data_IF_492969764362
#
_entry.id   IF_492969764362
#
_cell.length_a   1.000
_cell.length_b   1.000
_cell.length_c   1.000
_cell.angle_alpha   90.00
_cell.angle_beta   90.00
_cell.angle_gamma   90.00
#
_symmetry.space_group_name_H-M   'P 1'
#
loop_
_entity.id
_entity.type
_entity.pdbx_description
1 polymer ?
#
# COMPACT_ATOMS: atom_id res chain seq x y z
N UNK A 1 31.93 23.85 -36.59
CA UNK A 1 30.45 24.68 -36.03
C UNK A 1 29.47 23.08 -35.40
N UNK A 2 29.36 22.97 -34.42
CA UNK A 2 28.06 23.47 -33.78
C UNK A 2 26.77 22.92 -34.42
N UNK A 3 26.42 22.07 -33.17
CA UNK A 3 25.57 22.11 -32.31
C UNK A 3 25.42 20.98 -31.53
N UNK A 4 26.36 20.82 -30.13
CA UNK A 4 26.06 19.97 -29.18
C UNK A 4 24.48 20.72 -29.07
N UNK A 5 23.61 19.87 -28.57
CA UNK A 5 22.00 20.17 -28.10
C UNK A 5 21.93 19.35 -26.81
N UNK A 6 22.46 20.61 -26.12
CA UNK A 6 22.18 20.50 -24.36
C UNK A 6 20.59 20.63 -24.42
N UNK A 7 20.29 19.83 -24.33
CA UNK A 7 18.64 19.88 -24.64
C UNK A 7 17.96 18.60 -24.41
N UNK A 8 17.78 18.10 -23.44
CA UNK A 8 16.44 17.19 -22.96
C UNK A 8 16.75 16.04 -21.82
N UNK A 9 17.72 16.40 -20.97
CA UNK A 9 17.40 15.58 -19.56
C UNK A 9 16.62 16.17 -18.42
N UNK A 10 15.33 16.97 -19.07
CA UNK A 10 14.15 17.60 -17.88
C UNK A 10 12.87 17.14 -18.89
N UNK A 11 12.71 16.61 -19.79
CA UNK A 11 11.60 15.79 -19.62
C UNK A 11 11.29 14.70 -20.16
N UNK A 12 12.26 13.62 -19.27
CA UNK A 12 11.96 12.16 -19.03
C UNK A 12 12.05 11.95 -17.39
N UNK A 13 10.98 11.03 -16.78
CA UNK A 13 11.18 10.47 -15.68
C UNK A 13 11.22 8.94 -16.02
N UNK A 14 12.06 8.30 -14.60
CA UNK A 14 11.65 7.08 -14.70
C UNK A 14 10.98 6.72 -13.22
N UNK A 15 10.65 5.49 -12.74
CA UNK A 15 10.41 5.23 -11.55
C UNK A 15 10.81 3.77 -11.09
N UNK A 16 10.19 2.46 -10.61
CA UNK A 16 10.40 1.33 -10.39
C UNK A 16 11.08 0.65 -11.67
N UNK A 17 12.48 -0.08 -11.20
CA UNK A 17 13.08 -1.13 -12.31
C UNK A 17 13.24 -2.43 -11.69
N UNK A 18 12.33 -3.66 -12.02
CA UNK A 18 12.67 -4.83 -11.04
C UNK A 18 12.59 -5.63 -12.24
N UNK A 19 12.32 -7.16 -11.76
CA UNK A 19 12.53 -7.69 -10.17
C UNK A 19 14.39 -7.25 -10.23
N UNK A 20 14.96 -7.10 -8.94
CA UNK A 20 16.28 -6.72 -8.37
C UNK A 20 16.13 -7.76 -7.26
N UNK A 21 17.86 -8.15 -7.07
CA UNK A 21 18.14 -8.71 -5.99
C UNK A 21 17.63 -10.58 -6.27
N UNK A 22 17.82 -11.43 -5.47
CA UNK A 22 16.70 -12.97 -5.29
C UNK A 22 15.82 -13.04 -5.22
N UNK A 23 15.12 -13.63 -6.38
CA UNK A 23 14.38 -14.40 -6.84
C UNK A 23 14.02 -15.69 -6.42
N UNK A 24 12.54 -16.03 -5.46
CA UNK A 24 11.99 -17.04 -5.38
C UNK A 24 11.47 -17.84 -6.18
N UNK A 25 10.56 -16.41 -7.07
CA UNK A 25 10.46 -17.42 -8.39
C UNK A 25 10.89 -17.09 -9.81
N UNK A 26 11.01 -18.25 -10.30
CA UNK A 26 11.69 -18.27 -11.62
C UNK A 26 10.71 -17.70 -13.14
N UNK A 27 9.41 -17.43 -12.65
CA UNK A 27 8.47 -16.72 -13.54
C UNK A 27 8.69 -15.49 -13.48
N UNK A 28 9.19 -14.71 -14.04
CA UNK A 28 10.18 -13.70 -14.21
C UNK A 28 9.11 -12.18 -15.43
N UNK A 29 8.85 -11.32 -14.52
CA UNK A 29 8.43 -10.38 -15.73
C UNK A 29 9.31 -8.75 -15.48
N UNK A 30 9.82 -8.80 -16.22
CA UNK A 30 10.75 -7.43 -16.25
C UNK A 30 10.06 -6.55 -16.54
N UNK A 31 10.30 -4.96 -16.18
CA UNK A 31 9.85 -4.30 -15.70
C UNK A 31 11.00 -2.69 -15.69
N UNK A 32 10.57 -1.65 -16.47
CA UNK A 32 11.12 -0.34 -15.64
C UNK A 32 9.81 0.82 -15.92
N UNK A 33 9.39 1.28 -15.09
CA UNK A 33 8.74 2.83 -15.19
C UNK A 33 9.76 3.98 -15.79
N UNK A 34 8.62 4.24 -16.90
CA UNK A 34 9.73 5.52 -17.72
C UNK A 34 8.10 6.22 -18.32
N UNK A 35 8.37 7.17 -18.08
CA UNK A 35 7.25 8.46 -19.02
C UNK A 35 7.86 9.86 -19.08
N UNK A 36 7.92 9.95 -20.22
CA UNK A 36 7.83 11.25 -20.75
C UNK A 36 6.91 12.40 -19.94
N UNK A 37 7.46 13.29 -20.05
CA UNK A 37 7.08 14.81 -19.22
C UNK A 37 6.86 15.67 -19.85
N UNK A 38 7.20 15.76 -20.98
CA UNK A 38 7.69 16.62 -22.51
C UNK A 38 6.46 16.38 -23.60
N UNK A 39 6.18 17.09 -24.48
CA UNK A 39 5.48 16.66 -25.94
C UNK A 39 5.90 15.44 -26.56
N UNK A 40 6.60 14.98 -26.30
CA UNK A 40 7.83 14.19 -27.04
C UNK A 40 7.15 12.38 -26.53
N UNK A 41 6.70 11.42 -27.48
CA UNK A 41 6.02 10.19 -26.92
C UNK A 41 7.07 9.13 -26.61
N UNK A 42 7.18 8.28 -26.03
CA UNK A 42 7.81 7.07 -26.10
C UNK A 42 6.72 6.06 -26.76
N UNK A 43 7.44 5.59 -28.10
CA UNK A 43 6.44 4.80 -29.03
C UNK A 43 7.35 3.24 -29.03
N UNK A 44 7.88 2.79 -28.41
CA UNK A 44 8.91 1.40 -28.19
C UNK A 44 9.52 1.58 -26.75
N UNK A 45 9.52 0.20 -26.15
CA UNK A 45 10.58 -0.54 -25.06
C UNK A 45 10.91 -1.77 -26.01
N UNK A 46 12.20 -1.32 -25.42
CA UNK A 46 13.11 -2.96 -25.90
C UNK A 46 14.09 -3.61 -24.56
N UNK A 47 13.88 -4.76 -24.55
CA UNK A 47 14.71 -5.32 -23.45
C UNK A 47 15.60 -5.99 -24.02
N UNK A 48 17.08 -5.92 -23.28
CA UNK A 48 18.03 -7.70 -23.66
C UNK A 48 18.44 -8.09 -22.16
N UNK A 49 18.51 -9.15 -22.27
CA UNK A 49 18.58 -10.42 -21.59
C UNK A 49 20.18 -11.05 -21.49
N UNK A 50 21.37 -10.95 -20.76
CA UNK A 50 22.09 -11.37 -20.93
C UNK A 50 22.91 -10.59 -22.17
N UNK A 51 22.49 -9.54 -22.70
CA UNK A 51 22.99 -9.06 -24.14
C UNK A 51 21.74 -9.50 -25.38
N UNK A 52 21.20 -10.64 -25.04
CA UNK A 52 20.37 -11.07 -25.88
C UNK A 52 18.84 -10.21 -26.13
N UNK A 53 18.11 -9.61 -27.27
CA UNK A 53 17.00 -9.29 -27.39
C UNK A 53 15.95 -9.82 -26.87
N UNK A 54 14.84 -9.73 -26.30
CA UNK A 54 13.35 -10.17 -25.50
C UNK A 54 12.27 -9.87 -25.97
N UNK A 55 11.11 -9.90 -26.61
CA UNK A 55 9.99 -9.77 -26.49
C UNK A 55 9.56 -8.99 -25.95
N UNK A 56 9.17 -7.67 -25.76
CA UNK A 56 9.25 -6.42 -25.03
C UNK A 56 8.38 -5.58 -25.47
N UNK A 57 7.46 -4.67 -24.52
CA UNK A 57 6.65 -3.39 -24.94
C UNK A 57 6.69 -2.09 -24.27
N UNK A 58 6.54 -1.07 -24.53
CA UNK A 58 6.16 0.01 -23.79
C UNK A 58 4.55 0.03 -23.43
N UNK A 59 4.38 -0.63 -22.66
CA UNK A 59 3.05 -0.31 -21.85
C UNK A 59 2.46 1.28 -21.39
N UNK A 60 1.68 1.81 -22.48
CA UNK A 60 1.06 3.00 -21.62
C UNK A 60 0.71 3.36 -20.95
N UNK A 61 -0.20 2.36 -19.99
CA UNK A 61 -1.80 2.14 -18.77
C UNK A 61 -0.24 2.49 -18.15
N UNK A 62 0.56 1.32 -17.70
CA UNK A 62 1.49 1.20 -16.72
C UNK A 62 2.74 2.38 -16.97
N UNK A 63 3.24 3.12 -17.74
CA UNK A 63 4.22 3.89 -18.32
C UNK A 63 5.31 3.04 -18.35
N UNK A 64 5.42 2.14 -18.77
CA UNK A 64 6.69 1.02 -18.27
C UNK A 64 7.24 0.26 -19.61
N UNK A 65 8.52 0.16 -19.74
CA UNK A 65 8.99 -0.47 -20.67
C UNK A 65 9.01 -1.92 -19.79
N UNK A 66 8.33 -3.03 -20.40
CA UNK A 66 8.30 -4.54 -19.71
C UNK A 66 8.29 -5.47 -21.28
N UNK A 67 8.85 -6.92 -20.62
CA UNK A 67 8.20 -8.50 -21.03
C UNK A 67 6.98 -8.38 -22.11
N UNK A 68 6.96 -8.71 -22.88
CA UNK A 68 4.59 -8.83 -22.98
C UNK A 68 4.52 -10.02 -22.43
N UNK A 69 5.19 -10.94 -22.52
CA UNK A 69 4.80 -12.39 -20.98
C UNK A 69 5.71 -12.17 -20.37
N UNK A 70 5.17 -13.16 -19.23
CA UNK A 70 6.45 -13.70 -18.04
C UNK A 70 7.12 -14.19 -18.94
N UNK A 71 8.39 -14.59 -18.31
CA UNK A 71 9.97 -15.50 -18.81
C UNK A 71 9.96 -16.53 -18.06
N UNK A 72 9.79 -18.08 -18.28
CA UNK A 72 10.79 -18.78 -17.14
C UNK A 72 12.02 -19.15 -17.32
N UNK A 73 12.52 -18.61 -16.18
CA UNK A 73 14.40 -18.39 -16.19
C UNK A 73 14.73 -19.22 -15.24
N UNK A 74 16.10 -19.74 -15.88
CA UNK A 74 16.66 -20.66 -14.79
C UNK A 74 17.34 -20.16 -13.61
N UNK A 75 17.54 -21.06 -12.88
CA UNK A 75 18.54 -20.38 -11.96
C UNK A 75 20.19 -19.64 -12.34
N UNK A 76 20.06 -18.34 -11.99
CA UNK A 76 21.70 -17.91 -12.25
C UNK A 76 21.08 -16.40 -12.13
N UNK A 77 22.62 -15.57 -12.58
CA UNK A 77 22.66 -14.38 -12.68
C UNK A 77 22.25 -13.73 -13.72
N UNK A 78 21.70 -12.65 -13.83
CA UNK A 78 20.86 -11.86 -15.09
C UNK A 78 20.96 -10.52 -14.82
N UNK A 79 21.21 -10.28 -16.19
CA UNK A 79 21.55 -8.54 -16.71
C UNK A 79 20.67 -7.95 -17.11
N UNK A 80 19.68 -7.31 -17.08
CA UNK A 80 19.04 -6.51 -17.94
C UNK A 80 19.42 -4.84 -18.19
N UNK A 81 19.18 -5.02 -19.92
CA UNK A 81 19.26 -3.59 -20.31
C UNK A 81 17.87 -3.24 -21.21
N UNK A 82 17.31 -2.42 -20.29
CA UNK A 82 15.98 -1.68 -20.81
C UNK A 82 16.04 -0.42 -22.15
N UNK A 83 15.25 -0.20 -22.73
CA UNK A 83 15.33 1.24 -23.42
C UNK A 83 14.44 1.28 -23.90
N UNK A 84 13.92 3.06 -23.38
CA UNK A 84 12.29 3.30 -24.21
C UNK A 84 13.01 4.25 -25.28
N UNK A 85 12.23 4.02 -25.75
CA UNK A 85 12.36 4.76 -27.50
C UNK A 85 11.40 5.89 -27.94
N UNK A 86 12.13 6.83 -28.23
CA UNK A 86 11.41 8.05 -28.51
C UNK A 86 10.97 8.61 -30.06
N UNK A 87 9.44 9.06 -30.26
CA UNK A 87 9.50 9.35 -31.03
C UNK A 87 10.38 10.45 -32.26
N UNK A 88 11.10 10.91 -31.60
CA UNK A 88 12.07 11.78 -32.35
C UNK A 88 13.72 11.26 -32.46
N UNK A 89 13.42 9.77 -32.24
CA UNK A 89 14.69 8.63 -32.51
C UNK A 89 15.59 8.74 -31.27
N UNK A 90 15.65 9.51 -30.51
CA UNK A 90 16.65 9.02 -29.17
C UNK A 90 15.78 7.78 -28.33
N UNK A 91 16.70 7.07 -27.46
CA UNK A 91 16.11 6.64 -26.57
C UNK A 91 17.15 6.85 -25.15
N UNK A 92 16.69 6.55 -24.09
CA UNK A 92 16.62 6.46 -22.74
C UNK A 92 17.26 4.71 -21.93
N UNK A 93 17.89 4.88 -21.58
CA UNK A 93 18.18 3.36 -20.76
C UNK A 93 18.54 2.90 -19.45
N UNK A 94 17.69 2.02 -19.02
CA UNK A 94 18.09 1.49 -18.00
C UNK A 94 18.58 0.28 -17.42
N UNK A 95 19.84 -0.33 -16.69
CA UNK A 95 20.23 -1.15 -16.69
C UNK A 95 20.25 -1.73 -15.13
N UNK A 96 20.22 -2.91 -14.92
CA UNK A 96 19.97 -3.60 -13.47
C UNK A 96 20.36 -5.65 -13.82
N UNK A 97 20.11 -5.81 -12.65
CA UNK A 97 20.68 -7.54 -12.09
C UNK A 97 19.46 -8.01 -11.22
N UNK A 98 19.62 -9.47 -11.49
CA UNK A 98 19.01 -9.78 -10.77
C UNK A 98 19.57 -11.32 -10.61
N UNK A 99 19.30 -12.50 -9.30
CA UNK A 99 19.83 -13.90 -9.30
C UNK A 99 18.10 -14.56 -9.24
N UNK A 100 17.84 -15.42 -10.40
CA UNK A 100 17.12 -16.91 -10.06
C UNK A 100 17.85 -17.60 -9.18
N UNK A 101 16.99 -17.85 -7.91
CA UNK A 101 17.69 -18.62 -6.52
C UNK A 101 17.47 -19.99 -7.51
N UNK A 102 18.36 -21.00 -6.46
CA UNK A 102 18.23 -22.73 -6.86
C UNK A 102 16.90 -23.36 -7.13
N UNK A 103 16.07 -22.83 -5.82
CA UNK A 103 14.60 -23.34 -5.52
C UNK A 103 13.86 -22.12 -5.50
N UNK A 104 14.10 -21.29 -6.84
CA UNK A 104 13.36 -20.46 -7.15
C UNK A 104 11.79 -20.98 -7.97
N UNK A 105 10.63 -21.19 -7.29
CA UNK A 105 9.18 -21.91 -7.64
C UNK A 105 8.92 -20.79 -9.37
N UNK A 106 8.69 -22.50 -9.96
CA UNK A 106 8.59 -22.23 -11.15
C UNK A 106 6.78 -22.01 -10.68
N UNK A 107 5.95 -22.36 -10.38
CA UNK A 107 4.57 -22.27 -10.17
C UNK A 107 4.82 -21.43 -8.64
N UNK A 108 3.54 -20.70 -8.34
CA UNK A 108 3.39 -20.06 -7.24
C UNK A 108 2.21 -21.14 -6.86
N UNK A 109 2.39 -21.61 -5.39
CA UNK A 109 1.55 -21.79 -4.50
C UNK A 109 0.27 -21.23 -4.65
N UNK A 110 -1.44 -22.16 -5.10
CA UNK A 110 -2.56 -21.79 -4.86
C UNK A 110 -2.62 -21.10 -3.64
N UNK A 111 -3.28 -19.89 -3.25
CA UNK A 111 -3.74 -19.49 -1.91
C UNK A 111 -4.40 -20.50 -1.40
N UNK A 112 -4.33 -20.37 -0.11
CA UNK A 112 -5.05 -21.71 1.16
C UNK A 112 -6.50 -21.14 1.44
N UNK A 113 -6.90 -22.01 1.94
CA UNK A 113 -8.12 -21.87 2.42
C UNK A 113 -8.38 -20.15 3.62
N UNK A 114 -7.07 -20.45 4.57
CA UNK A 114 -7.18 -19.30 5.51
C UNK A 114 -6.78 -17.82 4.69
N UNK A 115 -5.93 -17.87 3.75
CA UNK A 115 -6.17 -16.75 3.42
C UNK A 115 -6.93 -16.09 1.97
N UNK A 116 -7.97 -17.10 1.82
CA UNK A 116 -9.28 -16.87 1.04
C UNK A 116 -10.72 -16.59 2.19
N UNK A 117 -10.27 -17.14 3.09
CA UNK A 117 -11.20 -16.63 4.52
C UNK A 117 -10.44 -14.79 4.44
N UNK A 118 -9.52 -14.39 5.10
CA UNK A 118 -8.96 -12.88 5.05
C UNK A 118 -9.80 -12.57 3.77
N UNK A 119 -8.94 -12.77 2.68
CA UNK A 119 -9.72 -11.84 1.30
C UNK A 119 -11.19 -12.04 1.88
N UNK A 120 -12.32 -12.63 1.89
CA UNK A 120 -13.37 -12.62 2.07
C UNK A 120 -13.76 -11.60 3.16
N UNK A 121 -13.02 -11.71 4.35
CA UNK A 121 -13.11 -10.76 5.57
C UNK A 121 -12.85 -9.19 4.89
N UNK A 122 -11.80 -9.23 4.63
CA UNK A 122 -11.44 -7.56 3.79
C UNK A 122 -12.63 -7.31 3.14
N UNK A 123 -13.07 -8.18 1.85
CA UNK A 123 -13.93 -7.56 1.12
C UNK A 123 -14.96 -7.14 1.58
N UNK A 124 -15.43 -8.24 3.01
CA UNK A 124 -17.03 -7.56 3.56
C UNK A 124 -16.92 -6.23 4.39
N UNK A 125 -15.95 -5.60 4.65
CA UNK A 125 -14.95 -4.89 5.02
C UNK A 125 -15.68 -3.68 3.96
N UNK A 126 -14.62 -3.79 2.89
CA UNK A 126 -14.35 -2.66 2.51
C UNK A 126 -15.76 -2.81 1.17
N UNK A 127 -16.61 -3.50 1.24
CA UNK A 127 -18.06 -3.07 0.55
C UNK A 127 -18.85 -2.57 1.69
N UNK A 128 -18.68 -2.41 3.06
CA UNK A 128 -19.49 -1.55 3.84
C UNK A 128 -19.26 -0.01 3.45
N UNK A 129 -17.86 -0.03 3.84
CA UNK A 129 -17.31 1.14 3.34
C UNK A 129 -17.59 2.19 1.82
N UNK A 130 -17.92 0.90 1.09
CA UNK A 130 -18.26 1.64 -0.27
C UNK A 130 -16.93 1.20 -1.18
N UNK A 131 -15.95 0.52 -0.85
CA UNK A 131 -15.14 -0.07 -1.63
C UNK A 131 -15.54 -0.85 -2.63
N UNK A 132 -14.85 -1.22 -4.27
CA UNK A 132 -15.23 -2.77 -4.53
C UNK A 132 -13.59 -3.44 -3.86
N UNK A 133 -14.00 -4.67 -4.62
CA UNK A 133 -13.20 -5.88 -3.76
C UNK A 133 -11.86 -5.50 -3.93
N UNK A 134 -10.83 -6.77 -2.76
CA UNK A 134 -9.75 -7.10 -3.60
C UNK A 134 -9.40 -8.39 -4.36
N UNK A 135 -8.80 -8.36 -5.61
CA UNK A 135 -8.43 -9.70 -5.69
C UNK A 135 -7.08 -10.27 -5.08
N UNK A 136 -7.18 -11.31 -4.73
CA UNK A 136 -6.08 -12.17 -4.70
C UNK A 136 -4.93 -12.32 -5.92
N UNK A 137 -3.75 -11.90 -5.46
CA UNK A 137 -2.34 -11.85 -6.20
C UNK A 137 -1.33 -12.83 -5.83
N UNK A 138 -1.30 -14.11 -6.60
CA UNK A 138 -0.18 -15.26 -6.12
C UNK A 138 1.37 -14.52 -5.62
N UNK A 139 1.89 -13.56 -5.83
CA UNK A 139 2.61 -13.23 -5.42
C UNK A 139 2.91 -12.70 -4.29
N UNK A 140 1.55 -11.65 -4.52
CA UNK A 140 1.71 -11.21 -2.55
C UNK A 140 0.98 -12.15 -1.92
N UNK A 141 0.21 -13.35 -1.67
CA UNK A 141 -0.20 -14.36 -1.46
C UNK A 141 0.68 -14.86 -0.49
N UNK A 142 1.87 -15.70 -1.65
CA UNK A 142 3.17 -15.97 -0.96
C UNK A 142 4.28 -15.26 -0.36
N UNK A 143 4.04 -13.95 -0.67
CA UNK A 143 4.94 -13.20 0.06
C UNK A 143 4.56 -12.94 1.59
N UNK A 144 3.19 -12.96 1.91
CA UNK A 144 2.45 -12.75 2.92
C UNK A 144 2.52 -13.96 3.96
N UNK A 145 2.13 -15.12 2.95
CA UNK A 145 2.31 -16.40 3.84
C UNK A 145 3.97 -16.82 4.44
N UNK A 146 4.86 -16.45 3.85
CA UNK A 146 6.67 -16.40 3.96
C UNK A 146 6.50 -15.89 5.59
N UNK A 147 6.03 -14.34 5.37
CA UNK A 147 6.06 -13.42 6.14
C UNK A 147 4.98 -13.59 7.42
N UNK A 148 4.67 -14.21 7.77
CA UNK A 148 3.71 -15.02 8.70
C UNK A 148 4.28 -15.92 9.01
N UNK A 149 5.20 -16.78 8.48
CA UNK A 149 5.95 -17.79 8.95
C UNK A 149 7.40 -17.29 9.64
N UNK A 150 8.02 -16.87 8.92
CA UNK A 150 9.02 -15.69 9.36
C UNK A 150 9.12 -15.45 10.56
N UNK A 151 7.75 -14.28 10.97
CA UNK A 151 7.48 -13.97 12.07
C UNK A 151 7.07 -14.65 12.92
N UNK A 152 6.40 -15.95 13.11
CA UNK A 152 6.53 -17.14 13.96
C UNK A 152 7.76 -17.60 14.30
N UNK A 153 8.56 -17.91 13.07
CA UNK A 153 9.49 -18.82 13.70
C UNK A 153 10.71 -18.33 14.37
N UNK A 154 10.42 -17.03 13.65
CA UNK A 154 11.27 -16.30 14.68
C UNK A 154 11.61 -15.06 15.62
N UNK A 155 9.67 -16.11 16.27
CA UNK A 155 9.47 -15.36 17.83
C UNK A 155 9.36 -13.58 17.60
N UNK A 156 8.90 -13.28 16.30
CA UNK A 156 8.81 -11.49 16.30
C UNK A 156 7.61 -11.30 15.71
N UNK A 157 7.22 -9.94 15.63
CA UNK A 157 6.26 -9.08 15.55
C UNK A 157 6.66 -7.95 14.24
N UNK A 158 6.44 -7.49 13.10
CA UNK A 158 7.08 -6.57 13.00
C UNK A 158 7.02 -6.48 10.95
N UNK A 159 7.49 -5.68 10.10
CA UNK A 159 7.45 -5.87 8.47
C UNK A 159 8.93 -5.95 8.62
N UNK A 160 9.57 -6.06 9.06
CA UNK A 160 11.25 -6.34 8.15
C UNK A 160 11.41 -8.06 8.76
N UNK A 161 12.55 -8.40 7.84
CA UNK A 161 13.19 -9.58 7.78
C UNK A 161 14.71 -9.07 7.99
N UNK A 162 15.31 -9.97 8.76
CA UNK A 162 17.18 -9.93 8.67
C UNK A 162 17.61 -11.35 7.62
N UNK A 163 18.46 -10.80 7.18
CA UNK A 163 19.45 -11.72 5.57
C UNK A 163 19.62 -13.14 6.11
N UNK A 164 19.81 -12.69 7.76
CA UNK A 164 20.82 -14.00 8.56
C UNK A 164 19.81 -15.01 9.19
N UNK A 165 18.41 -14.57 9.30
CA UNK A 165 17.33 -15.56 9.73
C UNK A 165 16.62 -16.49 9.14
N UNK A 166 15.99 -17.33 9.81
CA UNK A 166 15.69 -18.56 8.54
C UNK A 166 14.56 -18.10 8.37
N UNK A 167 13.87 -18.55 7.01
CA UNK A 167 12.55 -17.76 6.23
C UNK A 167 12.56 -16.47 5.48
N UNK A 168 14.15 -15.96 5.80
CA UNK A 168 14.04 -14.78 5.05
C UNK A 168 13.32 -14.68 3.60
N UNK A 169 13.33 -14.25 2.80
CA UNK A 169 12.34 -13.93 1.83
C UNK A 169 12.90 -12.52 1.02
N UNK A 170 12.93 -11.48 1.87
CA UNK A 170 13.26 -10.20 1.80
C UNK A 170 13.14 -8.90 2.96
N UNK A 171 14.18 -7.85 2.75
CA UNK A 171 14.27 -7.18 4.33
C UNK A 171 13.11 -6.40 4.71
N UNK A 172 12.17 -5.72 3.42
CA UNK A 172 11.40 -5.21 3.18
C UNK A 172 9.61 -5.51 2.34
N UNK A 173 9.16 -4.90 3.13
CA UNK A 173 7.32 -5.58 2.63
C UNK A 173 7.54 -5.93 0.94
N UNK A 174 8.21 -4.94 0.17
CA UNK A 174 8.69 -4.61 -1.30
C UNK A 174 9.43 -5.56 -2.05
N UNK A 175 10.71 -5.76 -0.99
CA UNK A 175 11.59 -6.81 -1.22
C UNK A 175 11.09 -8.30 -1.19
N UNK A 176 10.15 -8.27 -0.42
CA UNK A 176 9.75 -10.04 -0.56
C UNK A 176 8.31 -10.07 -1.47
N UNK A 177 8.09 -9.06 -1.57
CA UNK A 177 6.69 -9.25 -2.71
C UNK A 177 7.32 -9.28 -4.29
N UNK A 178 8.13 -8.38 -4.65
CA UNK A 178 9.49 -8.27 -5.74
C UNK A 178 10.16 -10.11 -5.50
N UNK A 179 10.58 -10.78 -4.23
CA UNK A 179 11.07 -11.64 -5.09
C UNK A 179 10.21 -13.03 -5.27
N UNK A 180 9.05 -12.87 -5.21
CA UNK A 180 8.09 -13.82 -5.83
C UNK A 180 7.49 -13.27 -7.02
N UNK A 181 7.86 -12.33 -7.64
CA UNK A 181 7.90 -11.37 -9.10
C UNK A 181 6.53 -10.33 -8.78
N UNK A 182 6.25 -9.91 -7.93
CA UNK A 182 5.26 -8.96 -7.92
C UNK A 182 6.24 -7.32 -7.78
N UNK A 183 5.98 -6.39 -9.18
CA UNK A 183 6.74 -5.22 -9.75
C UNK A 183 5.12 -4.39 -9.26
N UNK A 184 5.70 -3.58 -7.93
CA UNK A 184 4.86 -2.58 -7.68
C UNK A 184 4.91 -2.28 -6.44
N UNK A 185 4.11 -0.62 -5.81
CA UNK A 185 4.72 -0.26 -4.30
C UNK A 185 3.67 -1.19 -3.91
N UNK A 186 3.26 -1.31 -2.83
CA UNK A 186 2.38 -2.04 -1.69
C UNK A 186 2.51 -0.89 -0.06
N UNK A 187 1.27 -1.55 0.36
CA UNK A 187 1.06 -1.36 1.82
C UNK A 187 1.22 -2.67 2.45
N UNK A 188 2.02 -2.99 3.74
CA UNK A 188 1.61 -4.04 4.64
C UNK A 188 0.79 -3.59 5.87
N UNK A 189 -0.16 -5.05 6.55
CA UNK A 189 -0.39 -4.39 7.90
C UNK A 189 -0.20 -5.79 8.20
N UNK A 190 0.48 -5.95 9.55
CA UNK A 190 0.78 -7.11 10.45
C UNK A 190 0.07 -6.80 11.53
N UNK A 191 -0.34 -8.25 11.98
CA UNK A 191 -0.95 -8.46 13.32
C UNK A 191 -0.83 -9.91 14.11
N UNK A 192 -0.37 -9.79 15.57
CA UNK A 192 -0.08 -10.56 16.30
C UNK A 192 -1.01 -10.97 17.33
N UNK A 193 -0.95 -11.65 17.51
CA UNK A 193 -1.95 -11.98 18.65
C UNK A 193 -3.52 -12.49 18.54
N UNK A 194 -3.84 -12.53 16.67
CA UNK A 194 -5.49 -12.76 16.57
C UNK A 194 -5.23 -13.79 16.38
N UNK A 195 -6.10 -15.08 16.76
CA UNK A 195 -6.33 -16.70 16.39
C UNK A 195 -7.39 -16.66 15.34
N UNK A 196 -8.20 -15.94 14.96
CA UNK A 196 -9.14 -15.69 13.95
C UNK A 196 -8.85 -14.59 12.40
N UNK A 197 -8.88 -15.33 11.60
CA UNK A 197 -9.02 -13.85 10.13
C UNK A 197 -9.84 -12.68 10.68
N UNK A 198 -10.93 -12.79 11.35
CA UNK A 198 -12.06 -11.94 11.47
C UNK A 198 -11.11 -10.77 12.88
N UNK A 199 -11.01 -11.62 14.29
CA UNK A 199 -10.10 -10.72 14.73
C UNK A 199 -8.96 -10.01 14.31
N UNK A 200 -7.98 -10.86 13.42
CA UNK A 200 -6.79 -9.86 12.87
C UNK A 200 -7.66 -8.56 11.91
N UNK A 201 -8.55 -9.14 11.23
CA UNK A 201 -8.99 -8.08 10.52
C UNK A 201 -9.55 -6.51 11.65
N UNK A 202 -10.03 -7.25 12.09
CA UNK A 202 -11.10 -6.23 13.18
C UNK A 202 -9.75 -5.57 14.32
N UNK A 203 -8.62 -6.08 14.70
CA UNK A 203 -7.27 -5.16 15.18
C UNK A 203 -6.66 -4.38 14.01
N UNK A 204 -6.88 -4.70 12.63
CA UNK A 204 -5.96 -3.78 11.81
C UNK A 204 -6.60 -2.73 11.52
N UNK A 205 -7.81 -3.28 11.23
CA UNK A 205 -9.29 -1.90 10.98
C UNK A 205 -9.28 -0.59 12.26
N UNK A 206 -8.93 -1.29 13.40
CA UNK A 206 -8.95 -0.31 14.75
C UNK A 206 -8.04 0.56 15.02
N UNK A 207 -6.79 -0.61 14.38
CA UNK A 207 -5.51 0.92 14.38
C UNK A 207 -5.79 1.89 13.09
N UNK A 208 -5.81 3.07 13.49
CA UNK A 208 -5.78 3.88 12.30
C UNK A 208 -4.79 4.27 11.04
N UNK A 209 -3.47 4.00 11.25
CA UNK A 209 -2.37 3.78 10.17
C UNK A 209 -2.62 2.70 9.36
N UNK A 210 -2.83 1.10 10.21
CA UNK A 210 -3.11 0.08 9.94
C UNK A 210 -4.78 -0.10 9.08
N UNK A 211 -5.63 0.73 9.07
CA UNK A 211 -6.95 0.93 8.60
C UNK A 211 -6.69 1.58 6.94
N UNK A 212 -5.36 2.26 6.73
CA UNK A 212 -4.94 3.04 5.43
C UNK A 212 -5.10 2.14 4.63
N UNK A 213 -4.34 1.45 4.48
CA UNK A 213 -3.97 0.23 3.12
C UNK A 213 -5.25 -0.22 2.58
N UNK A 214 -6.55 -0.32 3.88
CA UNK A 214 -7.59 -0.95 3.53
C UNK A 214 -8.73 -0.37 2.84
N UNK A 215 -8.16 0.99 3.30
CA UNK A 215 -9.56 2.03 3.06
C UNK A 215 -9.09 3.05 1.29
N UNK A 216 -7.90 2.16 0.75
CA UNK A 216 -7.55 2.66 -0.30
C UNK A 216 -8.96 2.62 -1.85
N UNK A 217 -9.59 2.94 -2.57
CA UNK A 217 -10.05 2.91 -3.69
C UNK A 217 -9.54 2.34 -4.71
N UNK A 218 -10.54 1.57 -5.60
CA UNK A 218 -10.29 0.92 -6.56
C UNK A 218 -9.90 -0.44 -6.43
N UNK A 219 -10.08 -1.63 -7.14
CA UNK A 219 -9.26 -2.77 -7.10
C UNK A 219 -8.22 -3.18 -7.01
N UNK A 220 -7.60 -3.74 -6.05
CA UNK A 220 -6.27 -4.12 -5.64
C UNK A 220 -5.99 -5.41 -5.56
N UNK A 221 -4.69 -5.30 -6.27
CA UNK A 221 -4.31 -7.02 -6.06
C UNK A 221 -3.91 -6.95 -4.55
N UNK A 222 -3.88 -7.83 -3.83
CA UNK A 222 -4.55 -8.36 -2.34
C UNK A 222 -3.15 -10.09 -2.04
N UNK A 223 -2.25 -10.04 -0.88
CA UNK A 223 -2.24 -11.09 -0.56
C UNK A 223 -2.27 -11.09 1.28
N UNK A 224 -2.58 -12.23 1.46
CA UNK A 224 -2.64 -12.50 2.87
C UNK A 224 -1.70 -13.72 3.17
N UNK A 225 -1.36 -13.56 4.80
CA UNK A 225 -0.83 -14.71 5.25
C UNK A 225 -1.28 -15.48 6.48
N UNK A 226 -0.90 -16.62 6.75
CA UNK A 226 -1.42 -17.07 8.33
C UNK A 226 -0.17 -18.19 9.07
N UNK A 227 0.23 -17.26 9.71
CA UNK A 227 0.97 -18.58 10.58
C UNK A 227 0.53 -18.61 12.14
N UNK A 228 0.01 -18.80 12.61
CA UNK A 228 -0.74 -19.60 13.67
C UNK A 228 -1.77 -17.69 14.02
N UNK A 229 -0.91 -17.65 15.31
CA UNK A 229 -0.74 -15.81 15.71
C UNK A 229 -0.79 -14.69 14.68
N UNK A 230 0.27 -15.05 13.79
CA UNK A 230 0.95 -13.91 12.90
C UNK A 230 -0.13 -13.74 11.79
N UNK A 231 -0.50 -12.78 10.98
CA UNK A 231 -0.86 -12.20 10.00
C UNK A 231 -0.31 -11.60 9.59
N UNK A 232 -0.61 -11.42 7.92
CA UNK A 232 0.23 -10.20 6.85
C UNK A 232 -0.85 -10.36 6.21
N UNK A 233 -1.49 -8.65 5.76
CA UNK A 233 -1.60 -8.48 5.03
C UNK A 233 -1.08 -7.46 4.23
N UNK A 234 -1.27 -7.81 2.62
CA UNK A 234 -0.48 -7.23 1.57
C UNK A 234 -1.28 -6.32 0.97
N UNK A 235 -1.55 -4.83 0.31
CA UNK A 235 -1.96 -4.15 -0.66
C UNK A 235 -1.48 -3.50 -1.60
N UNK A 236 -1.44 -3.95 -3.15
CA UNK A 236 -1.05 -3.00 -3.80
C UNK A 236 -1.59 -1.40 -4.04
N UNK A 237 -0.64 -0.64 -4.38
CA UNK A 237 -1.27 0.95 -4.18
C UNK A 237 -2.08 0.73 -5.31
N UNK A 238 -3.19 1.88 -4.86
CA UNK A 238 -4.22 2.06 -5.49
C UNK A 238 -3.94 2.93 -7.22
N UNK A 239 -4.37 2.78 -7.79
CA UNK A 239 -4.60 3.61 -9.21
C UNK A 239 -5.49 4.33 -9.13
N UNK A 240 -6.63 4.23 -8.45
CA UNK A 240 -7.76 5.21 -8.93
C UNK A 240 -7.57 6.61 -7.79
N UNK A 241 -8.11 7.11 -8.04
CA UNK A 241 -8.07 8.41 -7.22
C UNK A 241 -9.89 8.52 -6.24
N UNK A 242 -9.79 8.97 -5.48
CA UNK A 242 -11.17 9.05 -4.51
C UNK A 242 -10.83 9.14 -2.90
N UNK A 243 -11.36 9.52 -2.35
CA UNK A 243 -11.61 10.10 -1.02
C UNK A 243 -12.45 8.89 0.30
N UNK A 244 -11.77 8.28 1.16
CA UNK A 244 -12.05 7.47 1.90
C UNK A 244 -12.14 7.99 3.15
N UNK A 245 -13.91 7.52 3.88
CA UNK A 245 -13.64 8.57 5.16
C UNK A 245 -14.09 6.76 6.23
N UNK A 246 -13.53 7.13 7.13
CA UNK A 246 -13.98 6.22 8.71
C UNK A 246 -14.35 6.96 9.79
N UNK A 247 -15.49 6.37 11.03
CA UNK A 247 -15.97 5.42 10.29
C UNK A 247 -17.19 5.99 9.38
N UNK A 248 -17.61 5.45 8.59
CA UNK A 248 -18.38 5.54 7.05
C UNK A 248 -19.50 6.51 7.13
N UNK A 249 -20.32 7.51 6.60
CA UNK A 249 -21.37 7.66 6.53
C UNK A 249 -22.46 7.26 6.71
N UNK A 250 -22.96 7.27 7.51
CA UNK A 250 -24.27 6.94 8.31
C UNK A 250 -23.89 5.43 9.12
N UNK A 251 -22.46 5.13 9.24
CA UNK A 251 -22.37 4.07 10.12
C UNK A 251 -22.49 4.11 11.51
N UNK A 252 -23.49 2.94 11.69
CA UNK A 252 -23.81 2.79 13.32
C UNK A 252 -22.73 2.12 14.03
N UNK A 253 -22.84 1.87 15.23
CA UNK A 253 -22.32 0.59 15.85
C UNK A 253 -20.89 0.93 16.19
N UNK A 254 -20.34 2.64 16.38
CA UNK A 254 -19.11 2.63 16.00
C UNK A 254 -18.55 2.76 17.97
N UNK A 255 -17.57 2.21 17.40
CA UNK A 255 -16.99 1.76 19.29
C UNK A 255 -16.96 2.89 20.00
N UNK A 256 -17.00 3.05 21.29
CA UNK A 256 -17.17 4.61 22.28
C UNK A 256 -15.14 5.06 22.45
N UNK A 257 -14.68 3.49 23.01
CA UNK A 257 -13.47 3.88 23.16
C UNK A 257 -12.49 3.14 22.02
N UNK A 258 -11.18 3.76 21.82
CA UNK A 258 -10.07 3.35 21.34
C UNK A 258 -9.48 2.52 21.90
N UNK A 259 -9.15 0.85 21.60
CA UNK A 259 -8.28 0.11 22.33
C UNK A 259 -6.88 0.56 22.62
N UNK A 260 -5.93 1.43 21.70
CA UNK A 260 -4.79 1.87 21.92
C UNK A 260 -3.55 0.70 21.12
N UNK A 261 -4.01 -0.32 20.40
CA UNK A 261 -2.94 -1.46 20.18
C UNK A 261 -2.60 -1.08 18.60
N UNK A 262 -2.02 -0.17 18.28
CA UNK A 262 -1.04 0.62 17.13
C UNK A 262 0.11 0.87 17.27
N UNK A 263 1.12 0.38 16.19
CA UNK A 263 2.71 0.74 16.93
C UNK A 263 2.73 0.72 15.03
N UNK A 264 2.91 2.53 14.88
CA UNK A 264 3.33 3.60 16.26
C UNK A 264 1.98 4.02 16.65
N UNK A 265 2.25 3.77 17.67
CA UNK A 265 0.84 4.92 18.41
C UNK A 265 0.74 6.20 18.04
N UNK A 266 -0.30 6.83 17.57
CA UNK A 266 -0.82 7.71 17.17
C UNK A 266 -0.85 8.98 17.86
N UNK A 267 -1.02 8.79 19.65
CA UNK A 267 -0.88 9.80 20.41
C UNK A 267 0.65 10.07 21.17
N UNK A 268 1.68 9.03 20.51
CA UNK A 268 2.54 9.47 20.64
C UNK A 268 3.19 11.31 20.35
N UNK A 269 2.59 11.32 19.09
CA UNK A 269 2.96 12.81 19.36
C UNK A 269 2.70 13.95 19.64
N UNK A 270 1.47 13.71 20.58
CA UNK A 270 0.99 14.35 21.91
C UNK A 270 0.91 14.22 23.27
N UNK A 271 2.03 13.59 23.69
CA UNK A 271 2.48 12.57 24.71
C UNK A 271 1.46 12.50 25.26
N UNK A 272 0.81 11.29 25.07
CA UNK A 272 -0.65 11.18 25.47
C UNK A 272 -0.97 9.57 25.22
N UNK A 273 0.12 8.92 24.65
CA UNK A 273 0.35 7.47 24.39
C UNK A 273 -0.44 6.14 25.33
N UNK A 274 -0.38 6.79 26.57
CA UNK A 274 -1.27 5.96 28.00
C UNK A 274 -2.87 6.36 28.25
N UNK A 275 -2.93 7.16 27.72
CA UNK A 275 -4.68 8.03 28.08
C UNK A 275 -5.18 6.95 27.31
N UNK A 276 -6.69 6.99 27.95
CA UNK A 276 -7.80 6.42 27.37
C UNK A 276 -8.73 7.66 26.77
N UNK A 277 -8.86 6.99 25.40
CA UNK A 277 -9.63 8.08 23.97
C UNK A 277 -10.64 7.56 23.19
N UNK A 278 -11.60 8.52 22.88
CA UNK A 278 -12.44 8.01 22.11
C UNK A 278 -12.26 7.29 21.17
N UNK A 279 -12.85 6.76 19.68
CA UNK A 279 -12.67 6.19 18.82
C UNK A 279 -12.01 7.23 17.77
N UNK A 280 -10.89 6.41 16.63
CA UNK A 280 -9.97 7.51 15.91
C UNK A 280 -11.17 7.54 14.80
N UNK A 281 -11.40 8.51 14.11
CA UNK A 281 -12.23 8.88 13.18
C UNK A 281 -10.42 9.42 11.92
N UNK A 282 -10.84 9.33 10.88
CA UNK A 282 -10.01 9.18 9.28
C UNK A 282 -10.94 9.72 8.66
N UNK A 283 -9.78 10.45 7.85
CA UNK A 283 -9.80 10.92 6.42
C UNK A 283 -8.65 10.57 5.32
N UNK A 284 -9.16 10.26 4.55
CA UNK A 284 -7.95 10.04 3.60
C UNK A 284 -8.11 10.24 2.15
N UNK A 285 -7.23 10.38 1.66
CA UNK A 285 -7.96 11.01 -0.03
C UNK A 285 -6.46 10.07 -0.56
N UNK A 286 -7.06 9.59 -1.46
CA UNK A 286 -5.68 8.73 -2.13
C UNK A 286 -6.05 9.06 -3.99
N UNK A 287 -4.87 9.18 -4.46
CA UNK A 287 -4.45 9.08 -5.76
C UNK A 287 -2.60 8.99 -6.19
N UNK A 288 -2.55 8.26 -7.67
CA UNK A 288 -1.36 8.26 -8.30
C UNK A 288 -0.44 9.56 -8.29
N UNK A 289 0.65 9.39 -7.85
CA UNK A 289 2.01 10.48 -7.69
C UNK A 289 2.02 11.55 -6.37
N UNK A 290 1.48 12.79 -6.44
CA UNK A 290 1.60 13.89 -5.44
C UNK A 290 0.04 13.73 -4.87
N UNK A 291 0.24 13.85 -3.73
CA UNK A 291 -0.77 13.06 -2.78
C UNK A 291 -0.86 13.82 -1.18
N UNK A 292 0.36 14.56 -1.11
CA UNK A 292 0.24 15.15 0.42
C UNK A 292 -1.20 16.13 0.98
N UNK A 293 -1.74 15.52 1.63
CA UNK A 293 -2.64 16.30 2.15
C UNK A 293 -2.04 17.62 3.32
N UNK A 294 -2.70 18.70 2.74
CA UNK A 294 -2.82 20.28 4.25
C UNK A 294 -4.05 20.50 4.75
N UNK A 295 -4.16 19.88 5.64
CA UNK A 295 -5.42 20.26 6.48
C UNK A 295 -5.39 21.80 7.07
N UNK A 296 -6.65 22.45 6.87
CA UNK A 296 -7.00 23.53 7.16
C UNK A 296 -7.97 23.50 8.79
N UNK A 297 -8.66 22.95 8.60
CA UNK A 297 -9.78 22.29 10.00
C UNK A 297 -10.57 20.90 9.64
N UNK A 298 -10.19 20.73 10.70
CA UNK A 298 -10.81 19.30 11.43
C UNK A 298 -11.64 19.28 12.50
N UNK A 299 -12.47 19.12 12.95
CA UNK A 299 -13.50 19.01 13.73
C UNK A 299 -14.46 17.71 14.27
N UNK A 300 -14.73 17.31 15.25
CA UNK A 300 -16.27 16.67 15.56
C UNK A 300 -16.90 17.58 16.85
N UNK A 301 -18.17 17.26 16.19
CA UNK A 301 -19.45 17.35 16.90
C UNK A 301 -20.10 16.47 17.59
N UNK A 302 -20.50 17.11 18.94
CA UNK A 302 -21.79 16.05 19.28
C UNK A 302 -23.07 15.86 18.73
N UNK A 303 -24.54 15.77 19.09
CA UNK A 303 -25.97 15.41 18.63
C UNK A 303 -26.67 17.28 19.19
N UNK A 304 -25.54 17.70 19.65
CA UNK A 304 -26.21 19.06 20.08
C UNK A 304 -25.30 20.31 19.43
N UNK A 305 -24.63 19.57 18.34
CA UNK A 305 -23.89 20.49 17.27
C UNK A 305 -22.78 21.19 18.72
N UNK A 306 -21.99 20.71 19.85
CA UNK A 306 -21.59 21.23 20.36
C UNK A 306 -20.32 20.60 20.11
N UNK A 307 -18.69 21.44 20.03
CA UNK A 307 -17.14 20.52 19.67
C UNK A 307 -17.03 19.43 20.70
N UNK A 308 -16.84 18.81 20.06
CA UNK A 308 -15.89 17.50 21.14
C UNK A 308 -14.56 17.62 21.05
N UNK A 309 -13.74 17.71 22.06
CA UNK A 309 -12.39 17.87 22.37
C UNK A 309 -11.42 16.80 21.60
N UNK A 310 -10.46 16.78 20.48
CA UNK A 310 -9.72 16.00 20.03
C UNK A 310 -8.52 16.09 20.16
N UNK A 311 -7.59 15.34 19.89
CA UNK A 311 -6.01 14.99 19.32
C UNK A 311 -6.21 14.97 17.82
N UNK A 312 -5.60 15.86 17.08
CA UNK A 312 -5.25 15.90 15.31
C UNK A 312 -3.70 15.39 14.98
N UNK A 313 -3.93 14.91 14.12
CA UNK A 313 -2.85 14.36 13.39
C UNK A 313 -2.83 14.56 11.96
N UNK A 314 -1.85 15.31 11.12
CA UNK A 314 -1.84 15.56 9.97
C UNK A 314 -0.77 15.33 9.54
N UNK A 315 -0.10 15.09 8.02
CA UNK A 315 0.80 15.30 7.58
C UNK A 315 2.32 16.10 7.83
N UNK A 316 2.05 17.02 8.56
CA UNK A 316 2.07 18.10 8.98
C UNK A 316 3.13 18.32 10.60
N UNK A 317 2.65 17.29 11.33
CA UNK A 317 2.95 16.87 12.69
C UNK A 317 3.12 15.39 13.00
N UNK A 318 2.53 14.74 12.17
CA UNK A 318 3.04 13.12 11.80
C UNK A 318 3.86 12.57 10.52
N UNK A 319 4.66 12.17 10.80
CA UNK A 319 5.39 11.61 10.06
C UNK A 319 4.57 10.60 9.20
N UNK A 320 4.31 9.62 9.95
CA UNK A 320 2.93 8.32 9.83
C UNK A 320 1.98 8.81 8.62
N UNK A 321 1.74 9.90 8.71
CA UNK A 321 0.93 10.19 7.52
C UNK A 321 1.49 10.76 6.68
N UNK A 322 0.54 10.92 5.26
CA UNK A 322 1.22 11.66 4.06
C UNK A 322 -0.30 11.93 3.77
N UNK A 323 -1.53 11.43 2.78
CA UNK A 323 -2.91 12.01 2.48
C UNK A 323 -3.71 11.70 3.23
N UNK A 324 -3.89 11.85 4.97
CA UNK A 324 -4.88 11.38 5.64
C UNK A 324 -4.76 12.09 6.71
N UNK A 325 -5.96 12.36 7.90
CA UNK A 325 -6.08 13.13 8.86
C UNK A 325 -6.37 11.90 9.78
N UNK A 326 -6.33 12.25 11.31
CA UNK A 326 -6.86 11.31 12.25
C UNK A 326 -7.22 12.29 13.28
N UNK A 327 -8.76 12.27 13.70
CA UNK A 327 -9.31 12.97 14.60
C UNK A 327 -9.18 11.93 15.95
N UNK A 328 -8.81 12.10 16.48
CA UNK A 328 -8.81 11.13 18.23
C UNK A 328 -9.49 11.98 19.42
N UNK A 329 -10.79 11.32 19.87
CA UNK A 329 -11.54 12.26 20.83
C UNK A 329 -10.99 11.84 21.75
N UNK A 330 -10.67 13.02 22.74
CA UNK A 330 -10.10 13.23 24.10
C UNK A 330 -10.61 12.27 25.10
N UNK A 331 -11.60 12.18 25.07
CA UNK A 331 -12.05 11.15 26.06
C UNK A 331 -13.02 10.34 25.25
N UNK A 332 -13.54 8.81 25.64
CA UNK A 332 -14.84 7.99 25.16
C UNK A 332 -16.32 8.87 24.54
N UNK A 333 -16.47 8.16 23.73
CA UNK A 333 -17.48 9.28 23.28
C UNK A 333 -19.09 8.59 23.72
N UNK A 334 -20.19 8.93 24.08
CA UNK A 334 -20.88 9.05 24.88
C UNK A 334 -21.71 7.97 23.69
N UNK A 335 -21.84 6.27 24.73
CA UNK A 335 -22.71 5.27 23.72
C UNK A 335 -24.06 5.73 23.39
N UNK A 336 -24.63 5.52 21.81
CA UNK A 336 -25.75 5.64 21.03
C UNK A 336 -25.97 7.10 20.79
N UNK A 337 -25.34 7.63 20.63
CA UNK A 337 -25.24 8.96 20.52
C UNK A 337 -24.30 9.05 18.59
N UNK A 338 -25.09 10.29 18.14
CA UNK A 338 -24.45 10.63 16.26
C UNK A 338 -23.34 11.61 16.76
N UNK A 339 -22.59 11.76 15.78
CA UNK A 339 -21.79 12.64 15.56
C UNK A 339 -21.60 13.17 14.28
N UNK A 340 -21.07 14.30 14.22
CA UNK A 340 -20.53 14.92 12.66
C UNK A 340 -19.32 15.21 13.04
N UNK A 341 -18.52 14.70 11.60
CA UNK A 341 -17.21 14.88 11.27
C UNK A 341 -17.50 16.36 10.38
N UNK A 342 -16.54 17.40 10.37
CA UNK A 342 -16.29 18.21 9.59
C UNK A 342 -14.81 18.49 8.92
N UNK A 343 -14.59 18.46 7.76
CA UNK A 343 -13.17 18.79 7.32
C UNK A 343 -13.00 19.81 6.11
N UNK A 344 -12.00 20.63 6.26
CA UNK A 344 -11.59 21.35 5.25
C UNK A 344 -10.25 21.05 5.23
N UNK A 345 -9.87 20.54 3.67
CA UNK A 345 -8.12 20.49 3.22
C UNK A 345 -7.77 20.87 1.90
N UNK A 346 -7.08 20.93 1.29
CA UNK A 346 -5.70 20.75 0.07
C UNK A 346 -5.42 19.35 0.19
N UNK A 347 -4.85 19.49 -1.30
CA UNK A 347 -4.19 18.54 -1.80
C UNK A 347 -2.76 18.81 -2.13
N UNK A 348 -1.75 18.48 -2.64
CA UNK A 348 -0.80 19.10 -3.24
C UNK A 348 -0.75 18.97 -5.06
N UNK A 349 -2.20 18.19 -5.42
CA UNK A 349 -2.37 18.39 -6.77
C UNK A 349 -2.92 19.90 -7.18
N UNK A 350 -3.87 20.45 -6.17
CA UNK A 350 -4.88 21.21 -5.87
C UNK A 350 -6.31 21.20 -5.98
N UNK A 351 -6.59 19.88 -5.32
CA UNK A 351 -7.88 19.64 -5.00
C UNK A 351 -8.04 20.27 -3.65
N UNK A 352 -9.42 20.53 -3.23
CA UNK A 352 -10.06 20.64 -2.35
C UNK A 352 -10.64 20.41 -1.79
N UNK A 353 -11.04 20.16 -0.30
CA UNK A 353 -11.99 19.14 0.30
C UNK A 353 -12.89 19.97 1.11
N UNK A 354 -13.83 20.14 1.03
CA UNK A 354 -15.31 20.31 2.22
C UNK A 354 -16.22 19.47 2.85
N UNK A 355 -16.16 18.46 3.20
CA UNK A 355 -16.61 17.14 3.71
C UNK A 355 -17.45 17.55 5.26
N UNK A 356 -18.74 17.09 5.18
CA UNK A 356 -19.35 16.80 6.00
C UNK A 356 -19.99 15.38 6.50
N UNK A 357 -19.58 14.44 7.41
CA UNK A 357 -20.69 13.33 7.77
C UNK A 357 -21.20 12.96 8.89
N UNK A 358 -21.69 11.87 9.00
CA UNK A 358 -22.27 11.56 10.52
C UNK A 358 -22.11 10.16 10.89
N UNK A 359 -21.76 10.19 12.49
CA UNK A 359 -22.03 8.05 12.31
C UNK A 359 -22.59 8.47 13.86
N UNK A 360 -22.60 6.88 14.16
CA UNK A 360 -23.40 6.50 15.60
C UNK A 360 -22.53 6.02 16.39
N UNK A 361 -22.29 5.89 17.85
CA UNK A 361 -22.30 5.19 18.34
C UNK A 361 -22.48 4.04 18.49
N UNK A 362 -21.97 2.75 18.68
CA UNK A 362 -22.59 1.58 19.75
C UNK A 362 -23.00 1.45 21.39
N UNK A 363 -24.45 1.61 20.83
CA UNK A 363 -25.27 1.27 22.21
C UNK A 363 -24.97 0.76 24.04
N UNK A 364 -25.04 1.21 24.43
CA UNK A 364 -25.03 0.61 25.96
C UNK A 364 -24.69 -0.84 26.43
#
# INVERSE_FOLDING_TARGET
MLAWATLAHAEVKSGLCGPTGNLLSSNVTLMWEVWSTGADRIIRGVIELNGEPIPAVYDVARLAVRTETPLQLAPGNYEVVARAVFERGFAVRSNWRFTVGLSAMADLPEPSSNQHELQRAVNDFRLRVGLPPVYMHPSLAVACQSHSEYNLSNQTTGHYEKPESQGFTGATPIDRAESFGFLGGTYEAVSCGSWTPEDALAALVDGPYHRLPILQPGELAFGAGVAEDRVTLQFSLTQETGVSIYPYEGQRDVPTRWNRLERPNPLRIHGKAIVGVGYPITFAYYRRGKDRLTVIDARLLNDSDEPVATYLNTPDNDKSLRNALILIPQDPLIPGRKYRVEVQATAEDGSEFVRRWSFETAPQ
#
